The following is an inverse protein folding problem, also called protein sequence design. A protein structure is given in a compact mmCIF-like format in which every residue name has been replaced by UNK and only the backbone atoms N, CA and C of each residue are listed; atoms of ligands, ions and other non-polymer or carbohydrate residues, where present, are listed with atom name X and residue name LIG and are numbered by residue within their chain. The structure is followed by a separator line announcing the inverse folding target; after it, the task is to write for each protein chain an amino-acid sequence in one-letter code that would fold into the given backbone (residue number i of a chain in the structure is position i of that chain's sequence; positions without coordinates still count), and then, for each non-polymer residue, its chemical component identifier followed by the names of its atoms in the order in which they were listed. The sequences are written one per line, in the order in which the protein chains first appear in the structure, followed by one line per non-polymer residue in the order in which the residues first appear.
data_IF_798634447260
#
_entry.id   IF_798634447260
#
_cell.length_a   1.000
_cell.length_b   1.000
_cell.length_c   1.000
_cell.angle_alpha   90.00
_cell.angle_beta   90.00
_cell.angle_gamma   90.00
#
_symmetry.space_group_name_H-M   'P 1'
#
loop_
_entity.id
_entity.type
_entity.pdbx_description
1 polymer ?
#
# COMPACT_ATOMS: atom_id res chain seq x y z
N UNK A 1 -25.70 24.31 -15.02
CA UNK A 1 -26.11 23.13 -14.66
C UNK A 1 -24.32 23.31 -14.11
N UNK A 2 -23.95 22.91 -12.46
CA UNK A 2 -22.81 22.51 -12.12
C UNK A 2 -22.14 21.53 -12.18
N UNK A 3 -20.74 20.92 -12.17
CA UNK A 3 -20.35 20.15 -12.27
C UNK A 3 -20.32 18.96 -11.06
N UNK A 4 -20.40 17.67 -11.17
CA UNK A 4 -20.37 16.71 -10.14
C UNK A 4 -19.27 16.37 -9.81
N UNK A 5 -18.43 17.21 -8.23
CA UNK A 5 -17.46 16.26 -8.14
C UNK A 5 -17.63 15.25 -7.50
N UNK A 6 -16.61 14.00 -8.28
CA UNK A 6 -16.26 13.14 -7.94
C UNK A 6 -15.00 12.93 -6.93
N UNK A 7 -15.62 12.98 -5.48
CA UNK A 7 -14.43 12.93 -4.12
C UNK A 7 -14.19 11.13 -3.84
N UNK A 8 -12.88 10.90 -5.13
CA UNK A 8 -12.20 9.91 -4.67
C UNK A 8 -11.82 9.56 -3.17
N UNK A 9 -11.80 10.66 -2.06
CA UNK A 9 -11.35 10.39 -0.77
C UNK A 9 -12.75 10.07 -0.14
N UNK A 10 -13.73 10.60 -0.32
CA UNK A 10 -14.90 9.96 0.30
C UNK A 10 -15.00 8.29 0.11
N UNK A 11 -14.76 7.73 -1.23
CA UNK A 11 -14.65 6.94 -1.86
C UNK A 11 -13.83 5.66 -1.32
N UNK A 12 -12.37 6.40 -1.37
CA UNK A 12 -11.46 5.83 -0.59
C UNK A 12 -11.21 5.33 0.79
N UNK A 13 -12.07 6.05 1.70
CA UNK A 13 -12.24 5.63 2.72
C UNK A 13 -13.30 4.67 2.89
N UNK A 14 -14.44 4.83 2.55
CA UNK A 14 -15.20 3.18 2.07
C UNK A 14 -14.46 2.37 1.92
N UNK A 15 -13.58 2.05 0.83
CA UNK A 15 -13.34 0.86 0.20
C UNK A 15 -12.15 0.62 1.18
N UNK A 16 -11.32 1.46 2.26
CA UNK A 16 -10.20 0.80 3.27
C UNK A 16 -11.62 0.27 4.07
N UNK A 17 -12.25 0.29 4.46
CA UNK A 17 -13.45 -0.25 5.71
C UNK A 17 -13.67 -1.51 5.20
N UNK A 18 -13.80 -1.53 3.82
CA UNK A 18 -14.16 -2.75 3.26
C UNK A 18 -13.66 -3.81 3.33
N UNK A 19 -12.29 -3.36 2.87
CA UNK A 19 -10.62 -4.24 3.01
C UNK A 19 -10.31 -4.37 4.47
N UNK A 20 -10.67 -3.59 5.59
CA UNK A 20 -9.95 -4.11 6.86
C UNK A 20 -11.07 -5.26 7.05
N UNK A 21 -12.35 -5.47 6.78
CA UNK A 21 -13.23 -6.61 7.22
C UNK A 21 -13.07 -7.64 6.12
N UNK A 22 -12.93 -7.42 4.93
CA UNK A 22 -12.27 -8.63 3.83
C UNK A 22 -10.78 -9.23 4.89
N UNK A 23 -10.03 -8.29 5.52
CA UNK A 23 -8.77 -8.71 5.59
C UNK A 23 -9.11 -9.37 6.86
N UNK A 24 -9.28 -8.94 7.95
CA UNK A 24 -9.87 -9.67 9.13
C UNK A 24 -10.50 -11.34 8.77
N UNK A 25 -11.81 -11.33 7.87
CA UNK A 25 -12.22 -12.39 7.42
C UNK A 25 -10.77 -13.49 6.75
N UNK A 26 -10.16 -12.93 6.19
CA UNK A 26 -9.25 -13.93 5.26
C UNK A 26 -8.34 -14.06 6.60
N UNK A 27 -7.56 -13.16 7.87
CA UNK A 27 -6.74 -13.91 8.83
C UNK A 27 -7.51 -14.95 9.43
N UNK A 28 -8.90 -14.94 9.50
CA UNK A 28 -9.51 -15.79 10.18
C UNK A 28 -9.75 -16.97 9.90
N UNK A 29 -9.66 -17.29 8.40
CA UNK A 29 -9.55 -18.64 7.57
C UNK A 29 -8.25 -18.96 7.15
N UNK A 30 -6.86 -18.22 6.78
CA UNK A 30 -5.71 -18.57 6.70
C UNK A 30 -4.45 -18.00 8.23
N UNK A 31 -5.57 -17.60 9.02
CA UNK A 31 -4.06 -17.71 10.08
C UNK A 31 -3.06 -16.61 9.74
N UNK A 32 -2.91 -15.46 8.85
CA UNK A 32 -2.34 -14.72 8.81
C UNK A 32 -2.70 -13.87 7.77
N UNK A 33 -2.17 -12.78 7.48
CA UNK A 33 -2.38 -11.23 6.70
C UNK A 33 -2.11 -11.43 5.76
N UNK A 34 -2.76 -11.18 4.48
CA UNK A 34 -2.06 -10.97 3.00
C UNK A 34 -0.66 -9.57 3.27
N UNK A 35 0.10 -10.13 2.25
CA UNK A 35 1.59 -9.17 2.36
C UNK A 35 1.46 -8.21 1.05
N UNK A 36 2.35 -7.31 1.58
CA UNK A 36 2.23 -6.48 -0.22
C UNK A 36 3.95 -6.18 0.08
N UNK A 37 4.96 -6.96 -0.45
CA UNK A 37 6.42 -6.33 -0.65
C UNK A 37 6.67 -5.31 -1.70
N UNK A 38 7.36 -4.35 -1.89
CA UNK A 38 7.59 -3.23 -2.24
C UNK A 38 9.26 -2.94 -2.22
N UNK A 39 9.78 -3.21 -3.49
CA UNK A 39 11.40 -3.24 -3.74
C UNK A 39 11.15 -1.45 -4.12
N UNK A 40 11.92 -0.93 -3.63
CA UNK A 40 12.34 0.38 -3.96
C UNK A 40 13.63 0.50 -4.17
N UNK A 41 14.42 1.29 -4.98
CA UNK A 41 15.79 1.84 -5.57
C UNK A 41 15.81 3.39 -5.26
N UNK A 42 16.61 3.78 -4.44
CA UNK A 42 16.73 4.66 -3.52
C UNK A 42 17.13 5.94 -5.28
N UNK A 43 17.16 7.03 -4.46
CA UNK A 43 17.69 8.49 -5.57
C UNK A 43 16.22 9.57 -6.19
N UNK A 44 15.08 8.74 -5.56
CA UNK A 44 13.84 9.49 -6.45
C UNK A 44 13.02 9.88 -4.88
N UNK A 45 12.69 11.42 -4.24
CA UNK A 45 12.20 11.92 -3.37
C UNK A 45 10.49 11.61 -3.12
N UNK A 46 10.10 11.66 -4.76
CA UNK A 46 8.95 11.39 -4.82
C UNK A 46 8.74 9.50 -4.48
N UNK A 47 9.40 9.06 -5.20
CA UNK A 47 8.98 7.88 -4.76
C UNK A 47 9.05 7.37 -3.09
N UNK A 48 9.95 7.88 -2.37
CA UNK A 48 10.04 7.76 -1.00
C UNK A 48 8.86 8.00 -0.33
N UNK A 49 8.35 9.11 -0.99
CA UNK A 49 6.91 9.67 -0.81
C UNK A 49 5.43 9.14 -0.60
N UNK A 50 5.49 8.28 -2.07
CA UNK A 50 4.83 7.43 -2.04
C UNK A 50 4.80 5.98 -2.00
N UNK A 51 6.06 5.22 -1.31
CA UNK A 51 6.39 4.29 -0.90
C UNK A 51 5.63 4.07 0.79
N UNK A 52 6.28 4.99 1.19
CA UNK A 52 5.69 5.30 2.51
C UNK A 52 3.89 5.79 2.57
N UNK A 53 3.52 5.86 1.41
CA UNK A 53 2.19 5.92 1.36
C UNK A 53 1.55 5.07 1.56
N UNK A 54 2.05 3.98 0.72
CA UNK A 54 1.54 2.72 0.61
C UNK A 54 1.97 2.15 1.82
N UNK A 55 3.24 1.98 2.26
CA UNK A 55 2.87 1.46 4.20
C UNK A 55 1.62 1.52 4.67
N UNK A 56 1.78 2.83 4.95
CA UNK A 56 0.33 3.78 5.80
C UNK A 56 -1.08 3.12 5.09
N UNK A 57 -1.48 3.31 3.90
CA UNK A 57 -2.27 2.77 3.65
C UNK A 57 -2.55 0.76 3.70
N UNK A 58 -1.29 0.36 3.69
CA UNK A 58 -1.15 -1.44 4.32
C UNK A 58 -1.53 -1.60 5.36
N UNK A 59 -1.08 -0.82 6.39
CA UNK A 59 -1.29 -0.32 7.92
C UNK A 59 -2.33 -0.75 7.91
N UNK A 60 -3.18 0.64 7.44
CA UNK A 60 -4.48 1.14 8.13
C UNK A 60 -5.12 0.29 7.79
N UNK A 61 -5.35 -0.86 6.86
CA UNK A 61 -6.26 -2.23 6.49
C UNK A 61 -5.58 -3.78 7.14
N UNK A 62 -4.92 -3.70 7.60
CA UNK A 62 -4.08 -5.02 8.14
C UNK A 62 -3.05 -5.75 7.30
N UNK A 63 -2.92 -5.33 5.94
CA UNK A 63 -2.17 -5.80 4.92
C UNK A 63 -0.59 -5.83 5.92
N UNK A 64 0.03 -6.86 5.57
CA UNK A 64 1.39 -6.90 6.32
C UNK A 64 2.47 -6.25 5.00
N UNK A 65 3.33 -4.70 5.12
CA UNK A 65 3.68 -4.24 4.27
C UNK A 65 5.34 -4.35 4.32
N UNK A 66 6.14 -5.38 3.55
CA UNK A 66 7.75 -5.52 3.22
C UNK A 66 7.67 -4.59 2.24
N UNK A 67 8.80 -3.93 2.76
CA UNK A 67 9.84 -2.83 2.25
C UNK A 67 11.15 -3.21 2.02
N UNK A 68 11.70 -3.37 0.73
CA UNK A 68 13.28 -4.01 0.30
C UNK A 68 13.51 -2.69 -0.19
N UNK A 69 14.08 -1.73 0.44
CA UNK A 69 15.23 -0.26 0.06
C UNK A 69 16.42 -1.07 -0.37
N UNK A 70 16.93 -0.62 -1.43
CA UNK A 70 18.06 -0.94 -2.58
C UNK A 70 19.16 0.29 -2.69
N UNK A 71 19.87 0.23 -2.69
CA UNK A 71 21.04 1.34 -3.00
C UNK A 71 20.61 2.24 -4.58
N UNK A 72 20.96 2.92 -4.62
CA UNK A 72 20.21 3.98 -6.08
C UNK A 72 21.52 3.51 -7.18
N UNK A 73 22.65 2.58 -6.92
CA UNK A 73 23.29 2.28 -8.08
C UNK A 73 23.24 0.21 -8.19
N UNK A 74 22.25 0.16 -7.50
CA UNK A 74 21.66 -1.21 -7.41
C UNK A 74 21.68 -1.78 -9.42
N UNK A 75 22.21 -2.69 -9.22
CA UNK A 75 22.55 -3.35 -10.85
C UNK A 75 21.12 -4.10 -11.38
N UNK A 76 20.85 -4.45 -12.35
CA UNK A 76 19.42 -5.46 -13.21
C UNK A 76 20.12 -6.36 -12.51
N UNK A 77 21.01 -7.14 -12.30
CA UNK A 77 21.23 -8.64 -11.96
C UNK A 77 20.78 -8.91 -10.46
N UNK A 78 21.07 -7.76 -9.51
CA UNK A 78 20.80 -7.82 -8.19
C UNK A 78 19.33 -7.77 -7.93
N UNK A 79 18.18 -6.83 -8.98
CA UNK A 79 16.72 -6.66 -8.84
C UNK A 79 16.35 -8.00 -8.97
#
# INVERSE_FOLDING_TARGET
MTATILDGRALARTLREELRSGIQSFIAVHGAPPALAVVQVAGDAASDSYVRSIGKACDGVGIRFLHQLLPGDTSQETL
#
